data_IF_458516863840
#
_entry.id   IF_458516863840
#
_cell.length_a   1.000
_cell.length_b   1.000
_cell.length_c   1.000
_cell.angle_alpha   90.00
_cell.angle_beta   90.00
_cell.angle_gamma   90.00
#
_symmetry.space_group_name_H-M   'P 1'
#
loop_
_entity.id
_entity.type
_entity.pdbx_description
1 polymer ?
2 non-polymer ?
3 non-polymer ?
4 non-polymer ?
5 non-polymer ?
6 water ?
#
# COMPACT_ATOMS: atom_id res chain seq x y z
N UNK A 11 9.54 32.19 -17.29
CA UNK A 11 9.07 30.82 -17.69
C UNK A 11 8.86 29.90 -16.49
N UNK A 12 7.75 29.14 -16.49
CA UNK A 12 7.63 28.16 -15.43
C UNK A 12 8.69 27.08 -15.65
N UNK A 13 9.13 26.47 -14.57
CA UNK A 13 10.20 25.48 -14.69
C UNK A 13 9.71 24.27 -15.53
N UNK A 14 10.64 23.69 -16.28
CA UNK A 14 10.38 22.60 -17.20
C UNK A 14 11.26 21.43 -16.81
N UNK A 15 10.73 20.22 -16.93
CA UNK A 15 11.50 19.02 -16.73
C UNK A 15 11.19 17.97 -17.79
N UNK A 16 12.19 17.68 -18.61
CA UNK A 16 12.05 16.74 -19.73
C UNK A 16 10.78 17.02 -20.54
N UNK A 17 10.66 18.26 -20.99
CA UNK A 17 9.56 18.67 -21.85
C UNK A 17 8.23 18.91 -21.16
N UNK A 18 8.19 18.79 -19.84
CA UNK A 18 6.94 18.95 -19.12
C UNK A 18 7.03 20.16 -18.19
N UNK A 19 5.98 20.98 -18.15
CA UNK A 19 5.86 22.03 -17.14
C UNK A 19 5.85 21.44 -15.73
N UNK A 20 6.58 22.11 -14.84
CA UNK A 20 6.66 21.75 -13.45
C UNK A 20 6.57 23.06 -12.64
N UNK A 21 5.34 23.54 -12.48
CA UNK A 21 5.10 24.92 -12.09
C UNK A 21 5.10 25.08 -10.57
N UNK A 22 6.29 24.93 -9.99
CA UNK A 22 6.39 24.88 -8.53
C UNK A 22 7.26 25.99 -7.97
N UNK A 23 7.74 26.86 -8.85
CA UNK A 23 8.47 28.07 -8.42
C UNK A 23 7.51 29.17 -7.99
N UNK A 24 8.00 30.20 -7.29
CA UNK A 24 9.43 30.34 -6.96
C UNK A 24 9.89 29.52 -5.75
N UNK A 25 8.96 29.05 -4.92
CA UNK A 25 9.34 28.36 -3.70
C UNK A 25 10.27 27.15 -3.96
N UNK A 26 9.90 26.30 -4.92
CA UNK A 26 10.66 25.10 -5.25
C UNK A 26 11.39 25.26 -6.58
N UNK A 27 12.70 25.08 -6.57
CA UNK A 27 13.55 25.31 -7.71
C UNK A 27 14.57 24.18 -7.85
N UNK A 28 15.47 24.31 -8.83
CA UNK A 28 16.59 23.38 -9.00
C UNK A 28 16.06 21.94 -9.13
N UNK A 29 15.18 21.73 -10.09
CA UNK A 29 14.51 20.46 -10.27
C UNK A 29 15.39 19.39 -10.92
N UNK A 30 15.13 18.14 -10.55
CA UNK A 30 15.70 16.96 -11.20
C UNK A 30 14.63 15.88 -11.33
N UNK A 31 14.51 15.33 -12.53
CA UNK A 31 13.66 14.18 -12.80
C UNK A 31 14.14 13.00 -11.97
N UNK A 32 13.22 12.29 -11.32
CA UNK A 32 13.62 11.07 -10.62
C UNK A 32 12.86 9.86 -11.07
N UNK A 33 11.68 10.03 -11.63
CA UNK A 33 11.01 8.90 -12.23
C UNK A 33 9.56 9.17 -12.49
N UNK A 34 8.92 8.14 -13.04
CA UNK A 34 7.49 8.09 -13.22
C UNK A 34 6.92 7.33 -12.05
N UNK A 35 6.02 7.95 -11.32
CA UNK A 35 5.25 7.28 -10.28
C UNK A 35 3.96 6.82 -10.90
N UNK A 36 3.05 6.28 -10.09
CA UNK A 36 1.77 5.79 -10.58
C UNK A 36 0.88 6.86 -11.27
N UNK A 37 1.06 8.17 -10.98
CA UNK A 37 0.16 9.30 -11.37
C UNK A 37 0.74 10.23 -12.46
N UNK A 38 2.06 10.21 -12.61
CA UNK A 38 2.76 11.17 -13.46
C UNK A 38 4.23 11.33 -13.09
N UNK A 39 4.82 12.42 -13.54
CA UNK A 39 6.23 12.68 -13.31
C UNK A 39 6.47 13.03 -11.84
N UNK A 40 7.60 12.57 -11.33
CA UNK A 40 8.08 12.96 -10.02
C UNK A 40 9.49 13.56 -10.18
N UNK A 41 9.74 14.64 -9.44
CA UNK A 41 11.04 15.30 -9.37
C UNK A 41 11.51 15.47 -7.95
N UNK A 42 12.82 15.65 -7.81
CA UNK A 42 13.37 16.31 -6.67
C UNK A 42 13.52 17.82 -6.98
N UNK A 43 13.32 18.63 -5.95
CA UNK A 43 13.37 20.07 -6.01
C UNK A 43 14.05 20.59 -4.76
N UNK A 44 14.67 21.76 -4.85
CA UNK A 44 15.13 22.48 -3.67
C UNK A 44 14.00 23.38 -3.17
N UNK A 45 13.62 23.19 -1.91
CA UNK A 45 12.64 24.03 -1.23
C UNK A 45 13.38 25.23 -0.65
N UNK A 46 13.10 26.41 -1.18
CA UNK A 46 13.83 27.62 -0.75
C UNK A 46 13.40 28.13 0.61
N UNK A 47 12.29 27.64 1.13
CA UNK A 47 11.85 28.05 2.46
C UNK A 47 12.57 27.20 3.53
N UNK A 48 12.45 25.89 3.42
CA UNK A 48 13.03 24.98 4.41
C UNK A 48 14.49 24.59 4.09
N UNK A 49 15.04 25.07 2.97
CA UNK A 49 16.46 24.87 2.64
C UNK A 49 16.85 23.40 2.56
N UNK A 50 16.02 22.63 1.86
CA UNK A 50 16.17 21.18 1.78
C UNK A 50 15.57 20.65 0.47
N UNK A 51 16.11 19.55 -0.05
CA UNK A 51 15.52 18.92 -1.24
C UNK A 51 14.32 18.13 -0.78
N UNK A 52 13.30 18.10 -1.63
CA UNK A 52 12.05 17.38 -1.36
C UNK A 52 11.67 16.67 -2.64
N UNK A 53 10.65 15.84 -2.56
CA UNK A 53 10.08 15.16 -3.69
C UNK A 53 8.82 15.89 -4.07
N UNK A 54 8.54 16.00 -5.36
CA UNK A 54 7.33 16.61 -5.81
C UNK A 54 6.76 15.79 -6.92
N UNK A 55 5.52 15.35 -6.76
CA UNK A 55 4.88 14.62 -7.81
C UNK A 55 3.77 15.43 -8.44
N UNK A 56 3.79 15.44 -9.77
CA UNK A 56 2.80 16.15 -10.55
C UNK A 56 1.60 15.25 -10.86
N UNK A 57 0.43 15.64 -10.35
CA UNK A 57 -0.81 14.90 -10.62
C UNK A 57 -1.65 15.67 -11.62
N UNK A 58 -2.13 14.98 -12.66
CA UNK A 58 -3.08 15.56 -13.61
C UNK A 58 -4.32 14.66 -13.77
N UNK A 59 -5.22 14.64 -12.78
CA UNK A 59 -6.25 13.59 -12.69
C UNK A 59 -7.64 13.93 -13.25
N UNK A 60 -7.84 15.19 -13.62
CA UNK A 60 -9.18 15.77 -13.67
C UNK A 60 -10.04 15.33 -14.85
N UNK A 61 -9.45 14.63 -15.82
CA UNK A 61 -10.19 14.13 -16.98
C UNK A 61 -10.95 12.86 -16.62
N UNK A 62 -10.50 12.15 -15.56
CA UNK A 62 -11.05 10.83 -15.24
C UNK A 62 -11.49 10.72 -13.78
N UNK A 63 -12.70 10.20 -13.60
CA UNK A 63 -13.29 10.04 -12.29
C UNK A 63 -12.42 9.19 -11.35
N UNK A 64 -11.86 8.10 -11.87
CA UNK A 64 -11.05 7.24 -11.01
C UNK A 64 -9.77 7.93 -10.55
N UNK A 65 -9.06 8.62 -11.45
CA UNK A 65 -7.89 9.40 -11.05
C UNK A 65 -8.28 10.44 -10.02
N UNK A 66 -9.39 11.14 -10.24
CA UNK A 66 -9.93 12.07 -9.26
C UNK A 66 -10.19 11.39 -7.88
N UNK A 67 -10.82 10.21 -7.89
CA UNK A 67 -11.12 9.48 -6.66
C UNK A 67 -9.85 9.16 -5.89
N UNK A 68 -8.88 8.59 -6.58
CA UNK A 68 -7.62 8.20 -5.96
C UNK A 68 -6.81 9.39 -5.45
N UNK A 69 -6.82 10.47 -6.21
CA UNK A 69 -6.11 11.64 -5.79
C UNK A 69 -6.71 12.21 -4.52
N UNK A 70 -8.03 12.27 -4.46
CA UNK A 70 -8.70 12.82 -3.29
C UNK A 70 -8.52 11.91 -2.06
N UNK A 71 -8.68 10.60 -2.25
CA UNK A 71 -8.41 9.62 -1.18
C UNK A 71 -7.05 9.86 -0.59
N UNK A 72 -6.03 9.86 -1.45
CA UNK A 72 -4.68 9.98 -0.98
C UNK A 72 -4.46 11.28 -0.22
N UNK A 73 -4.88 12.41 -0.79
CA UNK A 73 -4.70 13.69 -0.11
C UNK A 73 -5.39 13.74 1.24
N UNK A 74 -6.66 13.29 1.30
CA UNK A 74 -7.42 13.37 2.55
C UNK A 74 -6.79 12.50 3.61
N UNK A 75 -6.44 11.27 3.26
CA UNK A 75 -5.80 10.36 4.21
C UNK A 75 -4.45 10.91 4.68
N UNK A 76 -3.56 11.25 3.74
CA UNK A 76 -2.23 11.65 4.13
C UNK A 76 -2.16 13.03 4.86
N UNK A 77 -3.10 13.92 4.60
CA UNK A 77 -3.16 15.13 5.42
C UNK A 77 -3.55 14.81 6.85
N UNK A 78 -4.39 13.80 7.03
CA UNK A 78 -4.85 13.43 8.36
C UNK A 78 -3.89 12.53 9.12
N UNK A 79 -3.12 11.70 8.42
CA UNK A 79 -2.12 10.87 9.09
C UNK A 79 -0.82 11.62 9.41
N UNK A 80 -0.24 11.26 10.53
CA UNK A 80 1.07 11.75 10.91
C UNK A 80 1.74 10.63 11.65
N UNK A 81 2.75 10.06 11.02
CA UNK A 81 3.43 8.89 11.57
C UNK A 81 4.77 8.70 10.85
N UNK A 82 5.80 8.37 11.61
CA UNK A 82 7.16 8.18 11.09
C UNK A 82 7.26 7.24 9.92
N UNK A 83 6.41 6.23 9.90
CA UNK A 83 6.51 5.17 8.90
C UNK A 83 5.50 5.33 7.79
N UNK A 84 4.98 6.54 7.64
CA UNK A 84 4.01 6.85 6.61
C UNK A 84 4.47 8.13 5.90
N UNK A 85 4.47 8.13 4.58
CA UNK A 85 4.88 9.32 3.88
C UNK A 85 3.88 10.47 4.17
N UNK A 86 4.43 11.63 4.38
CA UNK A 86 3.57 12.82 4.58
C UNK A 86 3.19 13.49 3.26
N UNK A 87 2.32 14.49 3.36
CA UNK A 87 2.24 15.53 2.33
C UNK A 87 2.67 16.84 3.03
N UNK A 88 3.75 17.46 2.55
CA UNK A 88 4.30 18.68 3.22
C UNK A 88 3.60 19.94 2.66
N UNK A 89 3.24 19.91 1.38
CA UNK A 89 2.76 21.09 0.69
C UNK A 89 2.05 20.59 -0.55
N UNK A 90 1.07 21.36 -0.99
CA UNK A 90 0.38 21.10 -2.24
C UNK A 90 0.26 22.41 -3.01
N UNK A 91 0.63 22.38 -4.29
CA UNK A 91 0.54 23.54 -5.17
C UNK A 91 -0.49 23.24 -6.23
N UNK A 92 -1.45 24.14 -6.37
CA UNK A 92 -2.40 24.07 -7.48
C UNK A 92 -2.73 25.52 -7.81
N UNK A 93 -3.50 25.74 -8.86
CA UNK A 93 -3.76 27.09 -9.33
C UNK A 93 -4.66 27.87 -8.35
N UNK A 94 -4.54 29.21 -8.35
CA UNK A 94 -5.43 30.11 -7.61
C UNK A 94 -6.95 29.86 -7.84
N UNK A 95 -7.32 29.50 -9.09
CA UNK A 95 -8.73 29.26 -9.37
C UNK A 95 -8.96 27.87 -9.95
N UNK A 96 -10.15 27.34 -9.70
CA UNK A 96 -10.49 25.97 -10.08
C UNK A 96 -10.46 25.71 -11.59
N UNK A 97 -10.83 26.71 -12.41
CA UNK A 97 -10.82 26.58 -13.87
C UNK A 97 -9.36 26.46 -14.35
N UNK A 98 -8.52 27.31 -13.71
CA UNK A 98 -7.08 27.30 -13.95
C UNK A 98 -6.46 25.94 -13.50
N UNK A 99 -7.04 25.29 -12.49
CA UNK A 99 -6.39 24.08 -11.90
C UNK A 99 -6.51 22.83 -12.78
N UNK A 100 -5.40 22.54 -13.47
CA UNK A 100 -5.27 21.31 -14.28
C UNK A 100 -4.29 20.26 -13.69
N UNK A 101 -3.37 20.73 -12.84
CA UNK A 101 -2.35 19.91 -12.21
C UNK A 101 -2.36 20.19 -10.72
N UNK A 102 -2.04 19.17 -9.93
CA UNK A 102 -1.85 19.33 -8.51
C UNK A 102 -0.46 18.82 -8.24
N UNK A 103 0.31 19.59 -7.48
CA UNK A 103 1.64 19.17 -7.15
C UNK A 103 1.71 18.83 -5.69
N UNK A 104 2.08 17.60 -5.39
CA UNK A 104 2.13 17.13 -4.03
C UNK A 104 3.57 16.99 -3.58
N UNK A 105 3.91 17.76 -2.57
CA UNK A 105 5.27 17.80 -2.05
C UNK A 105 5.45 16.86 -0.86
N UNK A 106 6.47 16.02 -0.92
CA UNK A 106 6.72 14.97 0.10
C UNK A 106 8.20 14.91 0.46
N UNK A 107 8.49 14.26 1.59
CA UNK A 107 9.88 14.05 1.99
C UNK A 107 10.61 13.26 0.93
N UNK A 108 11.83 13.69 0.64
CA UNK A 108 12.63 13.05 -0.34
C UNK A 108 13.30 11.84 0.27
N UNK A 109 13.12 10.68 -0.33
CA UNK A 109 13.69 9.42 0.20
C UNK A 109 14.75 8.94 -0.78
N UNK A 110 15.51 7.92 -0.41
CA UNK A 110 16.63 7.42 -1.25
C UNK A 110 16.21 6.45 -2.33
N UNK A 111 15.28 5.57 -2.00
CA UNK A 111 14.91 4.47 -2.90
C UNK A 111 13.57 3.86 -2.40
N UNK A 112 13.17 2.72 -2.96
CA UNK A 112 12.05 1.97 -2.42
C UNK A 112 12.46 0.51 -2.32
N UNK A 113 11.69 -0.28 -1.58
CA UNK A 113 12.06 -1.69 -1.36
C UNK A 113 12.15 -2.51 -2.66
N UNK A 114 11.35 -2.16 -3.64
CA UNK A 114 11.31 -2.88 -4.90
C UNK A 114 12.73 -2.78 -5.52
N UNK A 115 13.25 -1.58 -5.59
CA UNK A 115 14.59 -1.37 -6.14
C UNK A 115 15.66 -1.99 -5.28
N UNK A 116 15.54 -1.86 -3.97
CA UNK A 116 16.52 -2.46 -3.09
C UNK A 116 16.55 -3.94 -3.33
N UNK A 117 15.40 -4.59 -3.44
CA UNK A 117 15.41 -6.04 -3.62
C UNK A 117 15.93 -6.54 -4.99
N UNK A 118 15.93 -5.71 -6.02
CA UNK A 118 16.62 -6.05 -7.28
C UNK A 118 18.12 -6.13 -7.06
N UNK A 119 18.65 -5.35 -6.15
CA UNK A 119 20.07 -5.18 -6.06
C UNK A 119 20.70 -5.89 -4.85
N UNK A 120 19.93 -6.10 -3.79
CA UNK A 120 20.51 -6.59 -2.52
C UNK A 120 19.79 -7.76 -1.91
N UNK A 121 20.57 -8.73 -1.46
CA UNK A 121 20.11 -9.75 -0.54
C UNK A 121 20.16 -9.10 0.85
N UNK A 122 19.03 -9.11 1.54
CA UNK A 122 18.91 -8.44 2.83
C UNK A 122 19.33 -9.39 3.93
N UNK A 123 20.06 -8.89 4.91
CA UNK A 123 20.37 -9.67 6.11
C UNK A 123 19.11 -9.90 6.92
N UNK A 124 19.10 -10.96 7.72
CA UNK A 124 18.02 -11.19 8.63
C UNK A 124 17.72 -9.95 9.51
N UNK A 125 18.75 -9.27 10.01
CA UNK A 125 18.54 -8.04 10.79
C UNK A 125 17.77 -6.98 10.02
N UNK A 126 18.14 -6.76 8.76
CA UNK A 126 17.48 -5.74 7.95
C UNK A 126 16.03 -6.15 7.68
N UNK A 127 15.81 -7.41 7.36
CA UNK A 127 14.49 -7.92 7.14
C UNK A 127 13.60 -7.70 8.38
N UNK A 128 14.12 -8.06 9.54
CA UNK A 128 13.41 -7.93 10.78
C UNK A 128 13.00 -6.47 11.02
N UNK A 129 13.95 -5.55 10.83
CA UNK A 129 13.70 -4.12 11.03
C UNK A 129 12.73 -3.54 10.03
N UNK A 130 12.87 -3.94 8.75
CA UNK A 130 11.95 -3.52 7.77
C UNK A 130 10.56 -3.99 8.10
N UNK A 131 10.41 -5.27 8.43
CA UNK A 131 9.09 -5.81 8.72
C UNK A 131 8.44 -5.06 9.94
N UNK A 132 9.26 -4.78 10.95
CA UNK A 132 8.81 -4.00 12.13
C UNK A 132 8.22 -2.68 11.70
N UNK A 133 8.93 -1.94 10.85
CA UNK A 133 8.52 -0.66 10.43
C UNK A 133 7.26 -0.67 9.60
N UNK A 134 7.13 -1.68 8.74
CA UNK A 134 5.91 -1.84 7.95
C UNK A 134 4.72 -2.02 8.87
N UNK A 135 4.87 -2.93 9.82
CA UNK A 135 3.80 -3.28 10.74
C UNK A 135 3.52 -2.15 11.72
N UNK A 136 4.54 -1.40 12.10
CA UNK A 136 4.38 -0.22 12.93
C UNK A 136 3.53 0.81 12.24
N UNK A 137 3.84 1.08 10.98
CA UNK A 137 3.04 1.99 10.21
C UNK A 137 1.64 1.45 10.00
N UNK A 138 1.53 0.19 9.66
CA UNK A 138 0.21 -0.43 9.43
C UNK A 138 -0.68 -0.42 10.70
N UNK A 139 -0.04 -0.58 11.85
CA UNK A 139 -0.74 -0.48 13.14
C UNK A 139 -1.45 0.86 13.23
N UNK A 140 -0.74 1.92 12.87
CA UNK A 140 -1.32 3.24 12.94
C UNK A 140 -2.46 3.35 11.91
N UNK A 141 -2.19 2.92 10.69
CA UNK A 141 -3.23 2.97 9.64
C UNK A 141 -4.50 2.23 10.09
N UNK A 142 -4.29 1.00 10.54
CA UNK A 142 -5.39 0.18 10.98
C UNK A 142 -6.08 0.75 12.23
N UNK A 143 -5.35 1.44 13.11
CA UNK A 143 -5.99 2.00 14.28
C UNK A 143 -6.95 3.12 13.87
N UNK A 144 -6.78 3.65 12.66
CA UNK A 144 -7.67 4.65 12.13
C UNK A 144 -8.81 4.03 11.32
N UNK A 145 -8.90 2.72 11.37
CA UNK A 145 -9.86 1.96 10.63
C UNK A 145 -9.72 2.20 9.13
N UNK A 146 -8.47 2.42 8.69
CA UNK A 146 -8.15 2.61 7.29
C UNK A 146 -7.36 1.40 6.79
N UNK A 147 -7.64 1.00 5.54
CA UNK A 147 -6.90 -0.06 4.84
C UNK A 147 -6.07 0.54 3.72
N UNK A 148 -4.82 0.13 3.59
CA UNK A 148 -4.00 0.64 2.53
C UNK A 148 -4.41 0.02 1.19
N UNK A 149 -4.56 -1.29 1.21
CA UNK A 149 -5.08 -2.12 0.12
C UNK A 149 -4.18 -2.25 -1.11
N UNK A 150 -3.00 -1.65 -1.11
CA UNK A 150 -2.02 -1.92 -2.18
C UNK A 150 -0.58 -2.01 -1.65
N UNK A 151 -0.39 -2.70 -0.54
CA UNK A 151 0.96 -2.82 0.00
C UNK A 151 1.81 -3.73 -0.90
N UNK A 152 3.00 -3.24 -1.22
CA UNK A 152 3.95 -3.93 -2.07
C UNK A 152 5.29 -3.21 -1.95
N UNK A 153 6.38 -3.81 -2.46
CA UNK A 153 7.71 -3.22 -2.22
C UNK A 153 7.87 -1.81 -2.78
N UNK A 154 7.28 -1.54 -3.93
CA UNK A 154 7.42 -0.22 -4.56
C UNK A 154 6.60 0.84 -3.79
N UNK A 155 5.71 0.41 -2.89
CA UNK A 155 5.00 1.35 -2.02
C UNK A 155 5.61 1.50 -0.68
N UNK A 156 6.88 1.08 -0.56
CA UNK A 156 7.63 1.28 0.65
C UNK A 156 8.91 2.05 0.32
N UNK A 157 8.93 3.32 0.67
CA UNK A 157 10.11 4.16 0.47
C UNK A 157 11.12 3.96 1.59
N UNK A 158 12.40 4.07 1.27
CA UNK A 158 13.49 3.81 2.19
C UNK A 158 14.48 4.94 2.09
N UNK A 159 15.17 5.23 3.18
CA UNK A 159 16.35 6.07 3.06
C UNK A 159 17.63 5.25 3.33
N UNK A 160 18.75 5.96 3.34
CA UNK A 160 20.09 5.37 3.50
C UNK A 160 20.21 4.69 4.83
N UNK A 161 19.49 5.23 5.80
CA UNK A 161 19.51 4.76 7.16
C UNK A 161 18.62 3.52 7.43
N UNK A 162 18.05 2.92 6.38
CA UNK A 162 17.02 1.87 6.55
C UNK A 162 15.66 2.33 7.17
N UNK A 163 15.45 3.62 7.29
CA UNK A 163 14.12 4.13 7.65
C UNK A 163 13.08 3.92 6.50
N UNK A 164 11.84 3.58 6.88
CA UNK A 164 10.86 3.09 5.93
C UNK A 164 9.59 3.89 6.06
N UNK A 165 9.01 4.28 4.92
CA UNK A 165 7.74 4.97 4.90
C UNK A 165 6.80 4.34 3.88
N UNK A 166 5.60 3.98 4.34
CA UNK A 166 4.54 3.52 3.46
C UNK A 166 3.98 4.69 2.65
N UNK A 167 3.78 4.50 1.34
CA UNK A 167 3.25 5.52 0.49
C UNK A 167 2.14 4.99 -0.42
N UNK A 168 1.62 5.89 -1.24
CA UNK A 168 0.69 5.56 -2.30
C UNK A 168 -0.65 5.04 -1.77
N UNK A 169 -1.41 5.94 -1.15
CA UNK A 169 -2.68 5.58 -0.53
C UNK A 169 -3.89 5.75 -1.46
N UNK A 170 -3.67 5.66 -2.78
CA UNK A 170 -4.71 5.94 -3.76
C UNK A 170 -5.83 4.95 -3.72
N UNK A 171 -5.54 3.71 -3.27
CA UNK A 171 -6.55 2.65 -3.20
C UNK A 171 -7.10 2.44 -1.79
N UNK A 172 -6.74 3.30 -0.85
CA UNK A 172 -7.20 3.14 0.53
C UNK A 172 -8.73 3.29 0.66
N UNK A 173 -9.29 2.60 1.64
CA UNK A 173 -10.71 2.69 2.04
C UNK A 173 -10.74 2.64 3.57
N UNK A 174 -11.87 3.10 4.13
CA UNK A 174 -12.23 2.80 5.49
C UNK A 174 -12.67 1.35 5.56
N UNK A 175 -12.24 0.64 6.59
CA UNK A 175 -12.59 -0.76 6.70
C UNK A 175 -14.11 -0.88 6.86
N UNK A 176 -14.67 -2.00 6.39
CA UNK A 176 -16.12 -2.20 6.38
C UNK A 176 -16.39 -3.68 6.35
N UNK A 177 -16.09 -4.37 7.44
CA UNK A 177 -16.22 -5.82 7.33
C UNK A 177 -17.66 -6.30 7.02
N UNK A 178 -18.67 -5.51 7.38
CA UNK A 178 -20.09 -5.85 7.11
C UNK A 178 -20.40 -5.95 5.62
N UNK A 179 -19.73 -5.13 4.82
CA UNK A 179 -19.94 -5.08 3.39
C UNK A 179 -18.77 -5.74 2.63
N UNK A 180 -17.99 -6.57 3.31
CA UNK A 180 -16.86 -7.20 2.63
C UNK A 180 -17.24 -8.21 1.55
N UNK A 181 -18.37 -8.89 1.79
CA UNK A 181 -18.88 -9.95 0.94
C UNK A 181 -19.36 -9.47 -0.42
N UNK A 182 -18.95 -10.23 -1.42
CA UNK A 182 -19.20 -9.94 -2.83
C UNK A 182 -19.08 -11.27 -3.57
N UNK A 183 -19.28 -11.27 -4.89
CA UNK A 183 -19.33 -12.50 -5.69
C UNK A 183 -17.97 -13.17 -5.92
N UNK A 184 -18.00 -14.28 -6.64
CA UNK A 184 -16.80 -14.90 -7.19
C UNK A 184 -16.49 -14.19 -8.52
N UNK A 185 -15.20 -14.02 -8.84
CA UNK A 185 -14.76 -13.35 -10.10
C UNK A 185 -14.97 -11.83 -10.11
N UNK A 186 -15.26 -11.25 -8.94
CA UNK A 186 -15.35 -9.79 -8.84
C UNK A 186 -14.04 -9.14 -9.29
N UNK A 187 -14.15 -8.00 -9.96
CA UNK A 187 -12.98 -7.23 -10.30
C UNK A 187 -12.26 -6.68 -9.05
N UNK A 188 -10.98 -6.38 -9.21
CA UNK A 188 -10.19 -5.79 -8.14
C UNK A 188 -9.10 -4.93 -8.72
N UNK A 189 -8.75 -3.90 -8.00
CA UNK A 189 -7.82 -2.90 -8.55
C UNK A 189 -6.36 -3.17 -8.13
N UNK A 190 -6.16 -3.74 -6.95
CA UNK A 190 -4.84 -3.72 -6.34
C UNK A 190 -3.93 -4.71 -7.07
N UNK A 191 -2.65 -4.58 -6.81
CA UNK A 191 -1.63 -5.26 -7.58
C UNK A 191 -1.73 -6.75 -7.39
N UNK A 192 -1.72 -7.47 -8.51
CA UNK A 192 -2.11 -8.87 -8.53
C UNK A 192 -1.33 -9.75 -7.57
N UNK A 193 -0.01 -9.60 -7.56
CA UNK A 193 0.83 -10.54 -6.82
C UNK A 193 0.64 -10.48 -5.31
N UNK A 194 0.04 -9.40 -4.82
CA UNK A 194 -0.08 -9.16 -3.39
C UNK A 194 -1.53 -9.34 -2.94
N UNK A 195 -2.38 -9.88 -3.81
CA UNK A 195 -3.80 -10.12 -3.41
C UNK A 195 -4.01 -11.36 -2.57
N UNK A 196 -4.74 -11.21 -1.49
CA UNK A 196 -5.15 -12.33 -0.68
C UNK A 196 -6.06 -13.26 -1.48
N UNK A 197 -6.10 -14.55 -1.11
CA UNK A 197 -6.87 -15.51 -1.88
C UNK A 197 -8.36 -15.15 -1.93
N UNK A 198 -8.91 -14.65 -0.83
CA UNK A 198 -10.33 -14.31 -0.75
C UNK A 198 -10.76 -13.28 -1.79
N UNK A 199 -9.82 -12.45 -2.23
CA UNK A 199 -10.14 -11.46 -3.26
C UNK A 199 -10.70 -12.12 -4.51
N UNK A 200 -10.12 -13.28 -4.86
CA UNK A 200 -10.53 -14.01 -6.05
C UNK A 200 -11.74 -14.90 -5.76
N UNK A 201 -12.22 -14.91 -4.51
CA UNK A 201 -13.29 -15.77 -4.12
C UNK A 201 -14.58 -15.03 -3.67
N UNK A 202 -14.53 -14.28 -2.60
CA UNK A 202 -15.74 -13.70 -2.05
C UNK A 202 -15.59 -12.31 -1.47
N UNK A 203 -14.45 -11.65 -1.69
CA UNK A 203 -14.10 -10.47 -0.86
C UNK A 203 -13.84 -9.24 -1.71
N UNK A 204 -14.26 -8.10 -1.18
CA UNK A 204 -14.08 -6.81 -1.80
C UNK A 204 -12.86 -6.14 -1.23
N UNK A 205 -12.19 -6.80 -0.28
CA UNK A 205 -11.02 -6.23 0.36
C UNK A 205 -11.32 -5.04 1.27
N UNK A 206 -12.40 -5.15 2.07
CA UNK A 206 -12.73 -4.13 3.01
C UNK A 206 -12.42 -4.54 4.43
N UNK A 207 -11.54 -5.53 4.62
CA UNK A 207 -11.04 -5.86 5.95
C UNK A 207 -9.51 -5.75 6.13
N UNK A 208 -9.12 -5.57 7.39
CA UNK A 208 -7.72 -5.39 7.74
C UNK A 208 -6.86 -6.58 7.35
N UNK A 209 -7.46 -7.77 7.28
CA UNK A 209 -6.74 -8.99 6.95
C UNK A 209 -6.18 -8.91 5.51
N UNK A 210 -6.74 -8.03 4.71
CA UNK A 210 -6.28 -7.86 3.35
C UNK A 210 -4.86 -7.27 3.28
N UNK A 211 -4.59 -6.33 4.18
CA UNK A 211 -3.26 -5.74 4.27
C UNK A 211 -2.25 -6.70 4.88
N UNK A 212 -2.68 -7.50 5.83
CA UNK A 212 -1.78 -8.48 6.48
C UNK A 212 -1.26 -9.49 5.45
N UNK A 213 -2.14 -9.95 4.58
CA UNK A 213 -1.70 -10.85 3.50
C UNK A 213 -0.59 -10.20 2.67
N UNK A 214 -0.83 -8.98 2.23
CA UNK A 214 0.13 -8.28 1.45
C UNK A 214 1.46 -8.16 2.18
N UNK A 215 1.43 -7.78 3.46
CA UNK A 215 2.68 -7.76 4.25
C UNK A 215 3.41 -9.11 4.29
N UNK A 216 2.66 -10.20 4.46
CA UNK A 216 3.25 -11.52 4.39
C UNK A 216 3.91 -11.82 3.03
N UNK A 217 3.29 -11.39 1.95
CA UNK A 217 3.93 -11.50 0.64
C UNK A 217 5.24 -10.70 0.57
N UNK A 218 5.24 -9.51 1.17
CA UNK A 218 6.44 -8.70 1.22
C UNK A 218 7.55 -9.36 2.09
N UNK A 219 7.16 -9.94 3.20
CA UNK A 219 8.11 -10.67 4.05
C UNK A 219 8.76 -11.81 3.25
N UNK A 220 7.94 -12.58 2.54
CA UNK A 220 8.47 -13.68 1.70
C UNK A 220 9.47 -13.14 0.70
N UNK A 221 9.12 -12.02 0.08
CA UNK A 221 9.95 -11.40 -0.91
C UNK A 221 11.28 -10.87 -0.34
N UNK A 222 11.24 -10.32 0.85
CA UNK A 222 12.47 -9.94 1.54
C UNK A 222 13.38 -11.13 1.87
N UNK A 223 12.78 -12.30 2.14
CA UNK A 223 13.53 -13.50 2.48
C UNK A 223 14.23 -14.16 1.26
N UNK A 224 13.72 -13.95 0.06
CA UNK A 224 14.23 -14.64 -1.14
C UNK A 224 14.52 -13.76 -2.37
N UNK A 225 14.14 -12.50 -2.35
CA UNK A 225 14.22 -11.64 -3.54
C UNK A 225 13.43 -12.12 -4.72
N UNK A 226 12.37 -12.88 -4.48
CA UNK A 226 11.42 -13.27 -5.53
C UNK A 226 10.04 -13.02 -4.97
N UNK A 227 9.11 -12.54 -5.78
CA UNK A 227 7.72 -12.53 -5.38
C UNK A 227 7.24 -13.96 -5.12
N UNK A 228 6.58 -14.18 -4.00
CA UNK A 228 6.20 -15.54 -3.64
C UNK A 228 5.09 -16.05 -4.55
N UNK A 229 4.17 -15.16 -4.96
CA UNK A 229 3.01 -15.58 -5.75
C UNK A 229 2.86 -14.77 -7.03
N UNK A 230 3.69 -15.05 -8.06
CA UNK A 230 3.71 -14.19 -9.23
C UNK A 230 2.68 -14.68 -10.25
N UNK A 231 1.41 -14.62 -9.90
CA UNK A 231 0.36 -14.88 -10.87
C UNK A 231 0.44 -14.05 -12.16
N UNK A 232 -0.01 -14.64 -13.25
CA UNK A 232 0.01 -13.96 -14.56
C UNK A 232 -1.33 -13.41 -14.96
N UNK A 233 -2.37 -13.87 -14.29
CA UNK A 233 -3.72 -13.50 -14.62
C UNK A 233 -4.50 -13.67 -13.33
N UNK A 234 -5.75 -13.22 -13.36
CA UNK A 234 -6.62 -13.21 -12.20
C UNK A 234 -6.66 -14.56 -11.50
N UNK A 235 -7.13 -15.61 -12.18
CA UNK A 235 -7.32 -16.89 -11.50
C UNK A 235 -5.99 -17.59 -11.22
N UNK A 236 -5.03 -17.36 -12.10
CA UNK A 236 -3.68 -17.89 -11.93
C UNK A 236 -3.12 -17.48 -10.59
N UNK A 237 -3.37 -16.24 -10.18
CA UNK A 237 -2.84 -15.78 -8.91
C UNK A 237 -3.24 -16.73 -7.78
N UNK A 238 -4.50 -17.10 -7.76
CA UNK A 238 -4.98 -17.98 -6.73
C UNK A 238 -4.31 -19.36 -6.84
N UNK A 239 -4.08 -19.84 -8.07
CA UNK A 239 -3.39 -21.12 -8.22
C UNK A 239 -1.99 -21.07 -7.64
N UNK A 240 -1.28 -19.96 -7.84
CA UNK A 240 0.05 -19.79 -7.20
C UNK A 240 -0.01 -19.86 -5.68
N UNK A 241 -1.00 -19.17 -5.12
CA UNK A 241 -1.20 -19.18 -3.68
C UNK A 241 -1.37 -20.62 -3.20
N UNK A 242 -2.26 -21.35 -3.84
CA UNK A 242 -2.54 -22.74 -3.43
C UNK A 242 -1.34 -23.65 -3.71
N UNK A 243 -0.48 -23.22 -4.65
CA UNK A 243 0.77 -23.95 -4.90
C UNK A 243 1.73 -23.97 -3.71
N UNK A 244 1.56 -23.01 -2.80
CA UNK A 244 2.35 -23.03 -1.58
C UNK A 244 1.51 -23.51 -0.37
N UNK A 245 0.34 -22.91 -0.17
CA UNK A 245 -0.52 -23.24 0.96
C UNK A 245 -1.15 -24.64 0.85
N UNK A 246 -1.24 -25.19 -0.37
CA UNK A 246 -1.97 -26.42 -0.60
C UNK A 246 -3.45 -26.17 -0.64
N UNK A 247 -4.20 -27.20 -1.01
CA UNK A 247 -5.65 -27.07 -1.11
C UNK A 247 -6.19 -26.63 0.23
N UNK A 248 -7.24 -25.82 0.23
CA UNK A 248 -7.75 -25.38 1.50
C UNK A 248 -8.35 -26.52 2.29
N UNK A 249 -8.36 -26.34 3.61
CA UNK A 249 -8.92 -27.28 4.55
C UNK A 249 -10.41 -27.33 4.37
N UNK A 250 -11.01 -28.37 4.94
CA UNK A 250 -12.46 -28.49 4.95
C UNK A 250 -13.06 -27.26 5.63
N UNK A 251 -12.55 -26.97 6.82
CA UNK A 251 -13.01 -25.85 7.61
C UNK A 251 -13.00 -24.54 6.82
N UNK A 252 -11.88 -24.27 6.16
CA UNK A 252 -11.75 -23.07 5.38
C UNK A 252 -12.66 -23.02 4.16
N UNK A 253 -12.86 -24.16 3.50
CA UNK A 253 -13.84 -24.24 2.42
C UNK A 253 -15.24 -23.83 2.90
N UNK A 254 -15.57 -24.30 4.09
CA UNK A 254 -16.89 -24.11 4.66
C UNK A 254 -17.19 -22.68 5.06
N UNK A 255 -16.17 -21.84 5.08
CA UNK A 255 -16.38 -20.47 5.47
C UNK A 255 -16.83 -19.61 4.28
N UNK A 256 -16.48 -20.05 3.07
CA UNK A 256 -16.83 -19.31 1.87
C UNK A 256 -18.34 -19.46 1.59
N UNK A 257 -19.04 -18.33 1.43
CA UNK A 257 -20.51 -18.39 1.24
C UNK A 257 -20.89 -18.42 -0.23
N UNK A 258 -20.16 -17.68 -1.06
CA UNK A 258 -20.35 -17.78 -2.51
C UNK A 258 -20.38 -19.23 -2.92
N UNK A 259 -21.44 -19.57 -3.63
CA UNK A 259 -21.64 -20.94 -4.06
C UNK A 259 -20.63 -21.19 -5.16
N UNK A 260 -20.60 -20.24 -6.10
CA UNK A 260 -19.66 -20.26 -7.16
C UNK A 260 -18.23 -20.49 -6.64
N UNK A 261 -17.85 -19.78 -5.58
CA UNK A 261 -16.45 -19.75 -5.15
C UNK A 261 -16.00 -21.11 -4.67
N UNK A 262 -16.78 -21.75 -3.82
CA UNK A 262 -16.33 -23.04 -3.26
C UNK A 262 -16.44 -24.14 -4.28
N UNK A 263 -17.36 -24.00 -5.22
CA UNK A 263 -17.45 -24.90 -6.34
C UNK A 263 -16.18 -24.75 -7.18
N UNK A 264 -15.81 -23.51 -7.48
CA UNK A 264 -14.57 -23.27 -8.21
C UNK A 264 -13.40 -23.92 -7.50
N UNK A 265 -13.27 -23.72 -6.20
CA UNK A 265 -12.18 -24.34 -5.46
C UNK A 265 -12.19 -25.87 -5.53
N UNK A 266 -13.38 -26.47 -5.49
CA UNK A 266 -13.49 -27.93 -5.61
C UNK A 266 -13.22 -28.42 -7.03
N UNK A 267 -13.44 -27.58 -8.03
CA UNK A 267 -13.01 -27.91 -9.40
C UNK A 267 -11.49 -27.96 -9.58
N UNK A 268 -10.70 -27.43 -8.66
CA UNK A 268 -9.24 -27.40 -8.85
C UNK A 268 -8.59 -28.72 -8.43
N UNK A 269 -7.43 -29.05 -9.03
CA UNK A 269 -6.70 -30.25 -8.59
C UNK A 269 -6.09 -30.08 -7.19
N UNK A 270 -6.04 -31.16 -6.41
CA UNK A 270 -5.46 -31.09 -5.06
C UNK A 270 -4.01 -30.64 -5.13
N UNK A 271 -3.58 -29.80 -4.19
CA UNK A 271 -2.18 -29.38 -4.15
C UNK A 271 -1.58 -29.63 -2.79
N UNK A 272 -0.33 -30.11 -2.78
CA UNK A 272 0.39 -30.37 -1.54
C UNK A 272 0.97 -29.07 -0.97
N UNK A 273 0.68 -28.82 0.30
CA UNK A 273 1.27 -27.72 1.04
C UNK A 273 2.78 -27.82 0.97
N UNK A 274 3.43 -26.72 0.61
CA UNK A 274 4.86 -26.68 0.56
C UNK A 274 5.34 -26.09 1.85
N UNK A 275 6.03 -26.90 2.69
CA UNK A 275 6.44 -26.40 4.00
C UNK A 275 7.35 -25.17 3.90
N UNK A 276 7.15 -24.22 4.82
CA UNK A 276 7.92 -22.98 4.81
C UNK A 276 9.40 -23.30 4.97
N UNK A 277 9.71 -24.20 5.94
CA UNK A 277 11.04 -24.84 6.11
C UNK A 277 11.77 -25.10 4.80
N UNK A 278 11.04 -25.75 3.91
CA UNK A 278 11.60 -26.17 2.64
C UNK A 278 11.71 -25.04 1.63
N UNK A 279 10.71 -24.16 1.59
CA UNK A 279 10.75 -23.00 0.67
C UNK A 279 11.87 -22.01 1.00
N UNK A 280 12.11 -21.78 2.30
CA UNK A 280 13.10 -20.81 2.75
C UNK A 280 14.07 -21.43 3.75
N UNK A 281 14.96 -22.32 3.26
CA UNK A 281 15.76 -23.19 4.13
C UNK A 281 16.71 -22.49 5.07
N UNK A 282 17.09 -21.26 4.74
CA UNK A 282 18.06 -20.51 5.51
C UNK A 282 17.42 -19.41 6.36
N UNK A 283 16.09 -19.32 6.33
CA UNK A 283 15.40 -18.26 7.01
C UNK A 283 15.29 -18.55 8.50
N UNK A 284 15.23 -17.47 9.27
CA UNK A 284 14.92 -17.51 10.70
C UNK A 284 13.58 -18.23 10.92
N UNK A 285 13.59 -19.23 11.79
CA UNK A 285 12.40 -20.04 12.09
C UNK A 285 11.29 -19.18 12.64
N UNK A 286 11.65 -18.14 13.39
CA UNK A 286 10.66 -17.23 13.91
C UNK A 286 10.01 -16.40 12.79
N UNK A 287 10.80 -15.95 11.83
CA UNK A 287 10.27 -15.25 10.68
C UNK A 287 9.28 -16.15 9.93
N UNK A 288 9.60 -17.42 9.80
CA UNK A 288 8.75 -18.34 9.06
C UNK A 288 7.48 -18.62 9.79
N UNK A 289 7.55 -18.69 11.11
CA UNK A 289 6.36 -18.87 11.90
C UNK A 289 5.43 -17.67 11.71
N UNK A 290 5.97 -16.45 11.74
CA UNK A 290 5.16 -15.27 11.52
C UNK A 290 4.62 -15.25 10.09
N UNK A 291 5.46 -15.64 9.12
CA UNK A 291 5.05 -15.64 7.73
C UNK A 291 3.84 -16.57 7.58
N UNK A 292 3.93 -17.74 8.19
CA UNK A 292 2.86 -18.71 8.14
C UNK A 292 1.54 -18.09 8.59
N UNK A 293 1.61 -17.34 9.70
CA UNK A 293 0.45 -16.74 10.30
C UNK A 293 -0.09 -15.55 9.48
N UNK A 294 0.78 -14.87 8.73
CA UNK A 294 0.33 -13.82 7.83
C UNK A 294 -0.27 -14.36 6.53
N UNK A 295 0.28 -15.45 6.02
CA UNK A 295 -0.21 -16.07 4.83
C UNK A 295 -1.12 -17.25 5.14
N UNK A 296 -2.14 -17.02 5.94
CA UNK A 296 -3.12 -18.05 6.25
C UNK A 296 -4.29 -17.79 5.35
N UNK A 297 -4.80 -18.88 4.77
CA UNK A 297 -5.83 -18.81 3.76
C UNK A 297 -7.08 -18.17 4.30
N UNK A 298 -7.48 -18.61 5.48
CA UNK A 298 -8.75 -18.13 6.04
C UNK A 298 -8.52 -16.74 6.67
N UNK A 299 -9.13 -15.69 6.13
CA UNK A 299 -8.85 -14.36 6.64
C UNK A 299 -9.23 -14.15 8.09
N UNK A 300 -10.19 -14.94 8.59
CA UNK A 300 -10.57 -14.87 10.00
C UNK A 300 -9.50 -15.40 10.88
N UNK A 301 -8.70 -16.33 10.39
CA UNK A 301 -7.68 -16.91 11.24
C UNK A 301 -6.36 -16.22 11.07
N UNK A 302 -6.28 -15.33 10.10
CA UNK A 302 -5.03 -14.62 9.79
C UNK A 302 -4.66 -13.70 10.93
N UNK A 303 -3.39 -13.63 11.20
CA UNK A 303 -2.87 -12.79 12.28
C UNK A 303 -3.20 -11.31 12.04
N UNK A 304 -3.45 -10.60 13.14
CA UNK A 304 -3.77 -9.18 13.13
C UNK A 304 -2.50 -8.38 13.38
N UNK A 305 -2.56 -7.10 13.10
CA UNK A 305 -1.34 -6.30 13.11
C UNK A 305 -0.67 -6.26 14.50
N UNK A 306 -1.47 -6.17 15.58
CA UNK A 306 -0.87 -6.08 16.92
C UNK A 306 -0.26 -7.41 17.28
N UNK A 307 -0.93 -8.49 16.92
CA UNK A 307 -0.40 -9.81 17.18
C UNK A 307 0.89 -10.08 16.40
N UNK A 308 0.95 -9.59 15.16
CA UNK A 308 2.15 -9.78 14.37
C UNK A 308 3.29 -9.01 15.00
N UNK A 309 3.00 -7.79 15.45
CA UNK A 309 4.03 -7.01 16.11
C UNK A 309 4.52 -7.71 17.39
N UNK A 310 3.60 -8.34 18.12
CA UNK A 310 3.93 -9.04 19.37
C UNK A 310 4.52 -10.41 19.13
N UNK A 311 4.70 -10.80 17.87
CA UNK A 311 5.28 -12.08 17.59
C UNK A 311 6.75 -12.18 18.01
N UNK A 312 7.20 -13.36 18.48
CA UNK A 312 8.61 -13.50 18.84
C UNK A 312 9.63 -12.97 17.84
N UNK A 313 9.37 -13.06 16.54
CA UNK A 313 10.31 -12.58 15.54
C UNK A 313 10.68 -11.11 15.73
N UNK A 314 9.72 -10.32 16.22
CA UNK A 314 9.90 -8.88 16.29
C UNK A 314 10.12 -8.42 17.74
N UNK A 315 10.47 -9.36 18.59
CA UNK A 315 10.64 -9.09 20.04
C UNK A 315 11.67 -8.02 20.36
N UNK A 316 12.73 -7.89 19.56
CA UNK A 316 13.70 -6.82 19.87
C UNK A 316 13.16 -5.45 19.55
N UNK A 317 12.05 -5.36 18.82
CA UNK A 317 11.47 -4.06 18.47
C UNK A 317 10.13 -3.74 19.14
N UNK A 318 9.28 -4.73 19.32
CA UNK A 318 7.90 -4.44 19.74
C UNK A 318 7.87 -3.64 21.04
N UNK A 319 7.16 -2.54 21.01
CA UNK A 319 7.11 -1.59 22.13
C UNK A 319 5.92 -0.67 21.92
N UNK A 320 4.77 -1.00 22.52
CA UNK A 320 3.61 -0.17 22.33
C UNK A 320 3.81 1.27 22.73
N UNK A 321 4.75 1.54 23.65
CA UNK A 321 5.02 2.90 24.06
C UNK A 321 5.69 3.71 22.98
N UNK A 322 6.17 3.06 21.93
CA UNK A 322 6.78 3.76 20.82
C UNK A 322 6.09 3.42 19.50
N UNK A 323 4.78 3.23 19.56
CA UNK A 323 3.99 2.78 18.40
C UNK A 323 2.70 3.56 18.39
N UNK A 324 2.75 4.79 17.88
CA UNK A 324 1.57 5.65 18.03
C UNK A 324 0.37 5.07 17.29
N UNK A 325 -0.79 5.45 17.77
CA UNK A 325 -2.01 5.11 17.10
C UNK A 325 -2.75 6.38 16.80
N UNK A 326 -3.75 6.28 15.93
CA UNK A 326 -4.58 7.41 15.58
C UNK A 326 -5.54 7.79 16.67
N UNK A 327 -5.94 9.05 16.65
CA UNK A 327 -6.80 9.60 17.68
C UNK A 327 -8.18 8.96 17.70
N UNK A 328 -8.68 8.61 16.51
CA UNK A 328 -10.03 8.06 16.37
C UNK A 328 -10.15 7.52 14.96
N UNK A 329 -11.15 6.65 14.72
CA UNK A 329 -11.46 6.17 13.38
C UNK A 329 -11.63 7.28 12.32
N UNK A 330 -11.09 7.02 11.16
CA UNK A 330 -11.26 7.85 9.99
C UNK A 330 -12.69 7.64 9.45
N UNK A 331 -13.22 8.68 8.80
CA UNK A 331 -14.45 8.59 7.95
C UNK A 331 -14.40 9.46 6.68
N UNK A 332 -14.82 8.90 5.54
CA UNK A 332 -15.07 9.72 4.36
C UNK A 332 -16.30 10.57 4.69
N UNK A 333 -16.23 11.86 4.39
CA UNK A 333 -17.39 12.75 4.58
C UNK A 333 -18.45 12.43 3.52
N UNK A 334 -17.99 12.22 2.29
CA UNK A 334 -18.82 11.72 1.19
C UNK A 334 -18.21 10.39 0.66
N UNK A 335 -19.05 9.41 0.36
CA UNK A 335 -18.60 8.22 -0.35
C UNK A 335 -18.26 8.61 -1.79
N UNK A 336 -16.99 8.40 -2.18
CA UNK A 336 -16.43 9.04 -3.37
C UNK A 336 -16.75 8.38 -4.70
N UNK A 337 -17.36 7.21 -4.68
CA UNK A 337 -17.50 6.42 -5.89
C UNK A 337 -18.77 6.70 -6.68
N UNK A 338 -19.68 7.48 -6.10
CA UNK A 338 -20.86 7.93 -6.82
C UNK A 338 -20.78 9.41 -7.13
N UNK A 339 -19.57 9.95 -7.20
CA UNK A 339 -19.39 11.36 -7.49
C UNK A 339 -18.71 11.55 -8.83
N UNK A 340 -19.30 12.38 -9.70
CA UNK A 340 -18.64 12.64 -10.97
C UNK A 340 -17.40 13.49 -10.78
N UNK A 341 -16.50 13.44 -11.78
CA UNK A 341 -15.20 14.09 -11.73
C UNK A 341 -15.22 15.61 -11.45
N UNK A 342 -16.23 16.35 -11.93
CA UNK A 342 -16.28 17.81 -11.70
C UNK A 342 -16.51 18.10 -10.23
N UNK A 343 -17.36 17.29 -9.60
CA UNK A 343 -17.58 17.35 -8.16
C UNK A 343 -16.31 16.94 -7.36
N UNK A 344 -15.63 15.89 -7.81
CA UNK A 344 -14.36 15.46 -7.18
C UNK A 344 -13.30 16.55 -7.34
N UNK A 345 -13.28 17.22 -8.49
CA UNK A 345 -12.36 18.34 -8.69
C UNK A 345 -12.61 19.44 -7.67
N UNK A 346 -13.87 19.73 -7.36
CA UNK A 346 -14.22 20.73 -6.32
C UNK A 346 -13.77 20.35 -4.92
N UNK A 347 -13.88 19.07 -4.59
CA UNK A 347 -13.49 18.60 -3.27
C UNK A 347 -11.98 18.68 -3.15
N UNK A 348 -11.30 18.32 -4.24
CA UNK A 348 -9.84 18.43 -4.31
C UNK A 348 -9.40 19.88 -4.16
N UNK A 349 -10.07 20.80 -4.84
CA UNK A 349 -9.79 22.24 -4.68
C UNK A 349 -9.89 22.64 -3.20
N UNK A 350 -11.02 22.32 -2.60
CA UNK A 350 -11.26 22.60 -1.18
C UNK A 350 -10.18 22.00 -0.28
N UNK A 351 -9.86 20.74 -0.51
CA UNK A 351 -8.97 20.04 0.38
C UNK A 351 -7.56 20.64 0.35
N UNK A 352 -7.22 21.23 -0.79
CA UNK A 352 -5.89 21.78 -1.03
C UNK A 352 -5.79 23.32 -0.69
N UNK A 353 -6.89 23.93 -0.25
CA UNK A 353 -6.94 25.39 -0.03
C UNK A 353 -6.11 25.84 1.14
N UNK A 354 -5.97 24.98 2.15
CA UNK A 354 -5.14 25.28 3.33
C UNK A 354 -3.67 25.58 2.98
N UNK A 355 -3.21 25.15 1.81
CA UNK A 355 -1.84 25.44 1.39
C UNK A 355 -1.70 26.65 0.48
N UNK A 356 -2.81 27.27 0.08
CA UNK A 356 -2.75 28.48 -0.75
C UNK A 356 -2.36 29.68 0.11
N UNK A 357 -1.44 30.53 -0.39
CA UNK A 357 -1.27 31.85 0.21
C UNK A 357 -2.61 32.53 0.51
X LIG B 1 -6.17 -9.13 -13.24
X LIG B 1 -6.80 -8.26 -12.21
X LIG B 1 -5.56 -10.33 -12.63
X LIG B 1 -7.31 -9.54 -14.10
X LIG B 1 -5.06 -8.41 -13.90
X LIG C 1 17.15 15.77 -15.39
X LIG C 1 16.52 16.31 -14.17
X LIG C 1 17.43 14.33 -15.20
X LIG C 1 16.23 15.95 -16.54
X LIG C 1 18.42 16.49 -15.64
X LIG D 1 9.06 10.01 -3.08
X LIG D 1 13.61 8.67 -4.93
X LIG D 1 14.99 8.78 -4.98
X LIG D 1 10.06 10.40 -2.21
X LIG D 1 11.62 9.53 -3.60
X LIG D 1 15.71 8.24 -6.03
X LIG D 1 12.96 7.99 -5.94
X LIG D 1 8.70 8.28 -6.39
X LIG D 1 9.43 9.33 -4.24
X LIG D 1 17.55 7.90 -11.15
X LIG D 1 17.23 6.54 -10.62
X LIG D 1 15.79 6.34 -10.53
X LIG D 1 15.18 7.27 -9.51
X LIG D 1 17.85 6.32 -9.31
X LIG D 1 17.23 7.22 -8.23
X LIG D 1 15.77 7.05 -8.19
X LIG D 1 15.05 7.57 -7.08
X LIG D 1 13.66 7.45 -7.01
X LIG D 1 12.94 9.29 -3.86
X LIG D 1 11.36 10.16 -2.46
X LIG D 1 7.42 10.41 -2.73
X LIG D 1 8.49 8.90 -5.14
X LIG D 1 9.52 8.87 -7.34
X LIG D 1 9.68 8.28 -8.58
X LIG D 1 9.02 7.11 -8.89
X LIG D 1 8.20 6.50 -7.95
X LIG D 1 8.05 7.06 -6.68
X LIG D 1 7.32 6.39 -5.69
X LIG D 1 6.27 6.84 -4.98
X LIG D 1 5.63 5.78 -4.13
X LIG D 1 5.51 6.23 -2.75
X LIG D 1 5.90 8.00 -4.95
X LIG D 1 10.72 9.09 -4.50
X LIG E 1 16.46 1.40 -10.98
X LIG E 1 16.88 2.44 -10.06
X LIG E 1 15.54 1.98 -12.06
X LIG E 1 14.92 3.20 -11.62
X LIG F 1 0.21 -15.09 16.77
X LIG F 1 1.52 -15.50 17.17
X LIG F 1 -0.92 -15.91 17.37
X LIG F 1 -2.04 -15.03 17.65
X LIG G 1 -10.23 2.58 -7.96
X LIG G 1 -9.66 3.81 -7.47
X LIG G 1 -11.10 2.03 -6.88
X LIG G 1 -10.26 1.74 -5.75
X LIG H 1 -14.03 9.33 -17.49
X LIG H 1 -13.29 8.38 -16.72
X LIG H 1 -15.03 10.03 -16.58
X LIG H 1 -15.68 9.07 -15.74
X LIG I 1 -1.85 24.27 -11.13
X LIG I 1 -3.18 23.87 -10.79
X LIG I 1 -1.79 24.65 -12.61
X LIG I 1 -2.61 23.73 -13.34
X LIG J 1 6.42 -2.63 -9.15
X LIG J 1 6.38 -2.65 -10.59
X LIG J 1 5.09 -2.12 -8.65
X LIG J 1 4.06 -3.08 -8.92
X LIG K 1 0.53 -2.30 -10.75
X LIG K 1 1.79 -2.95 -10.96
X LIG K 1 -0.59 -3.30 -10.98
X LIG K 1 -1.83 -2.81 -10.45
X LIG L 1 -3.08 12.11 15.01
X LIG L 1 -2.28 10.95 14.81
X LIG L 1 -4.41 11.81 14.39
X LIG L 1 -4.92 10.68 15.05
X LIG M 1 19.22 0.60 2.67
X LIG M 1 17.86 1.07 2.59
X LIG M 1 20.10 1.58 1.91
X LIG M 1 19.33 2.16 0.85
X LIG N 1 23.54 -12.05 7.25
X LIG N 1 23.89 -11.24 6.12
X LIG N 1 22.43 -13.02 6.86
X LIG N 1 21.59 -13.23 8.01
X LIG O 1 6.13 -18.81 17.82
X LIG O 1 4.91 -18.07 18.10
X LIG O 1 7.12 -17.85 17.18
X LIG O 1 8.41 -18.38 16.92
X LIG P 1 -4.76 0.07 19.28
X LIG P 1 -3.47 -0.47 19.61
X LIG P 1 -5.02 -0.07 17.79
X LIG P 1 -6.34 0.34 17.48
X LIG Q 1 2.52 1.29 -10.45
X LIG Q 1 3.72 0.51 -10.49
X LIG Q 1 2.04 1.37 -9.01
X LIG Q 1 0.69 0.93 -8.90
X LIG R 1 -8.07 -15.47 -15.26
#
# INVERSE_FOLDING_TARGET
SMAAAAAAGAGPEMVRGQVFDVGPRYTNLSYIGEGAYGMVCSAYDNVNKVRVAIKKISPFEHQTYCQRTLREIKILLRFRHENIIGINDIIRAPTIEQMKDVYIVQDLMETDLYKLLKTQHLSNDHICYFLYQILRGLKYIHSANVLHRDLKPSNLLLNTTCDLKICDFGLARVADPDHDHTGFLTEYVATRWYRAPEIMLNSKGYTKSIDIWSVGCILAEMLSNRPIFPGKHYLDQLNHILGILGSPSQEDLNCIINLKARNYLLSLPHKNKVPWNRLFPNADSKALDLLDKMLTFNPHKRIEVEQALAHPYLEQYYDPSDEPIAEAPFKFDMELDDLPKEKLKELIFEETARFQPGYRS
SO4 S O1 O2 O3 O4
SO4 S O1 O2 O3 O4
6H3 C18 C13 C12 C17 C15 C11 C10 C22 C20 C01 N02 C03 C04 C05 C06 N07 C08 C09 N14 N16 CL19 N21 C23 C24 C25 C26 C27 N28 C29 C30 C31 O32 N33
EDO C1 O1 C2 O2
EDO C1 O1 C2 O2
EDO C1 O1 C2 O2
EDO C1 O1 C2 O2
EDO C1 O1 C2 O2
EDO C1 O1 C2 O2
EDO C1 O1 C2 O2
EDO C1 O1 C2 O2
EDO C1 O1 C2 O2
EDO C1 O1 C2 O2
EDO C1 O1 C2 O2
EDO C1 O1 C2 O2
EDO C1 O1 C2 O2
CL CL
#
